data_IF_059940455852
#
_entry.id   IF_059940455852
#
_cell.length_a   1.000
_cell.length_b   1.000
_cell.length_c   1.000
_cell.angle_alpha   90.00
_cell.angle_beta   90.00
_cell.angle_gamma   90.00
#
_symmetry.space_group_name_H-M   'P 1'
#
loop_
_entity.id
_entity.type
_entity.pdbx_description
1 polymer ?
#
# COMPACT_ATOMS: atom_id res chain seq x y z
N UNK A 1 -204.84 51.16 25.10
CA UNK A 1 -206.19 51.86 24.70
C UNK A 1 -206.97 51.15 23.47
N UNK A 2 -207.97 50.64 23.68
CA UNK A 2 -208.32 50.54 21.94
C UNK A 2 -208.68 51.50 21.31
N UNK A 3 -208.22 51.23 19.67
CA UNK A 3 -208.31 51.77 18.54
C UNK A 3 -210.06 51.72 18.33
N UNK A 4 -210.56 52.63 18.64
CA UNK A 4 -212.42 52.54 18.18
C UNK A 4 -212.02 53.47 16.80
N UNK A 5 -212.71 52.98 15.71
CA UNK A 5 -212.46 53.74 14.58
C UNK A 5 -214.41 54.30 14.19
N UNK A 6 -214.49 55.62 14.37
CA UNK A 6 -216.17 55.78 14.01
C UNK A 6 -217.12 55.39 12.77
N UNK A 7 -217.74 54.76 12.54
CA UNK A 7 -218.41 54.31 11.51
C UNK A 7 -219.03 54.97 10.35
N UNK A 8 -219.41 56.51 10.70
CA UNK A 8 -220.20 57.06 9.71
C UNK A 8 -219.72 57.84 8.69
N UNK A 9 -218.50 57.83 8.52
CA UNK A 9 -218.68 59.12 7.44
C UNK A 9 -218.21 58.39 5.81
N UNK A 10 -218.63 59.07 4.96
CA UNK A 10 -218.81 58.68 3.58
C UNK A 10 -218.16 60.05 2.98
N UNK A 11 -216.79 60.67 4.02
CA UNK A 11 -215.87 61.48 2.96
C UNK A 11 -214.44 60.85 3.63
N UNK A 12 -213.03 61.39 3.48
CA UNK A 12 -212.45 60.70 3.69
C UNK A 12 -211.35 62.02 4.69
N UNK A 13 -210.96 61.46 6.04
CA UNK A 13 -210.18 62.15 6.68
C UNK A 13 -209.19 63.31 6.43
N UNK A 14 -209.08 64.10 6.93
CA UNK A 14 -207.88 65.02 6.43
C UNK A 14 -206.60 65.23 7.68
N UNK A 15 -205.49 65.63 7.12
CA UNK A 15 -204.10 65.68 8.15
C UNK A 15 -204.21 65.77 9.14
N UNK A 16 -204.96 66.08 9.60
CA UNK A 16 -205.55 66.22 11.34
C UNK A 16 -206.07 64.75 12.04
N UNK A 17 -206.62 64.47 11.47
CA UNK A 17 -207.42 63.30 11.68
C UNK A 17 -206.55 62.07 11.12
N UNK A 18 -205.61 62.51 10.57
CA UNK A 18 -204.32 61.50 10.33
C UNK A 18 -203.21 60.72 11.63
N UNK A 19 -203.02 62.12 12.42
CA UNK A 19 -202.23 61.93 13.32
C UNK A 19 -203.01 61.50 14.38
N UNK A 20 -203.27 60.27 14.40
CA UNK A 20 -203.48 59.30 15.47
C UNK A 20 -202.87 58.48 15.60
N UNK A 21 -201.42 58.02 16.08
CA UNK A 21 -200.99 57.55 16.84
C UNK A 21 -199.54 56.64 16.28
N UNK A 22 -198.22 57.39 16.83
CA UNK A 22 -197.23 56.60 17.14
C UNK A 22 -196.31 57.62 17.40
N UNK A 23 -196.50 57.58 19.12
CA UNK A 23 -195.73 58.39 20.20
C UNK A 23 -194.37 56.95 20.71
N UNK A 24 -194.33 55.97 19.87
CA UNK A 24 -193.13 55.17 20.00
C UNK A 24 -192.05 54.91 19.13
N UNK A 25 -191.92 56.35 18.33
CA UNK A 25 -190.71 56.28 17.55
C UNK A 25 -189.80 57.57 17.45
N UNK A 26 -190.42 58.91 18.98
CA UNK A 26 -189.47 59.65 19.23
C UNK A 26 -188.69 59.66 19.76
N UNK A 27 -188.13 58.71 21.00
CA UNK A 27 -187.38 58.61 21.96
C UNK A 27 -186.25 57.38 21.98
N UNK A 28 -186.05 57.22 19.87
CA UNK A 28 -185.02 56.24 19.93
C UNK A 28 -183.82 57.44 18.97
N UNK A 29 -182.63 57.83 19.57
CA UNK A 29 -181.69 58.43 19.04
C UNK A 29 -180.39 57.56 18.86
N UNK A 30 -180.49 56.59 18.05
CA UNK A 30 -178.77 56.17 17.76
C UNK A 30 -178.29 56.81 16.76
N UNK A 31 -176.84 57.33 17.63
CA UNK A 31 -176.14 58.47 17.20
C UNK A 31 -174.73 57.45 16.42
N UNK A 32 -174.86 58.21 15.44
CA UNK A 32 -173.53 57.80 14.00
C UNK A 32 -172.09 58.35 14.06
N UNK A 33 -171.14 58.04 14.50
CA UNK A 33 -169.86 58.26 14.97
C UNK A 33 -169.43 59.51 13.77
N UNK A 34 -168.82 60.35 14.16
CA UNK A 34 -168.17 61.73 13.41
C UNK A 34 -166.73 61.05 13.13
N UNK A 35 -166.05 61.41 11.75
CA UNK A 35 -164.84 60.99 11.13
C UNK A 35 -163.81 61.26 12.21
N UNK A 36 -163.80 62.72 13.10
CA UNK A 36 -163.31 63.05 14.23
C UNK A 36 -163.47 61.86 14.99
N UNK A 37 -164.28 61.40 15.54
CA UNK A 37 -163.81 60.27 16.67
C UNK A 37 -163.10 58.57 15.93
N UNK A 38 -163.56 58.77 14.74
CA UNK A 38 -163.16 57.80 14.62
C UNK A 38 -161.65 57.58 14.32
N UNK A 39 -160.78 58.73 13.77
CA UNK A 39 -159.69 59.19 13.87
C UNK A 39 -158.98 59.04 15.39
N UNK A 40 -159.68 59.78 16.39
CA UNK A 40 -159.00 60.12 17.57
C UNK A 40 -159.09 58.63 18.43
N UNK A 41 -159.94 57.47 17.75
CA UNK A 41 -159.72 55.99 18.34
C UNK A 41 -158.16 54.94 17.91
N UNK A 42 -157.51 55.91 16.89
CA UNK A 42 -156.03 55.49 16.16
C UNK A 42 -155.12 55.82 17.02
N UNK A 43 -154.02 55.34 17.48
CA UNK A 43 -152.45 55.36 18.11
C UNK A 43 -151.74 54.66 17.70
N UNK A 44 -150.51 55.81 17.30
CA UNK A 44 -149.30 54.65 16.85
C UNK A 44 -148.19 54.96 18.09
N UNK A 45 -147.50 53.97 18.45
CA UNK A 45 -145.97 54.25 18.99
C UNK A 45 -145.03 53.42 18.09
N UNK A 46 -144.09 54.10 17.96
CA UNK A 46 -142.90 53.58 17.16
C UNK A 46 -141.68 53.90 18.34
N UNK A 47 -141.11 52.38 18.98
CA UNK A 47 -140.40 52.31 19.93
C UNK A 47 -139.04 51.95 19.53
N UNK A 48 -138.95 52.25 18.01
CA UNK A 48 -137.12 52.22 17.87
C UNK A 48 -136.89 51.26 16.59
N UNK A 49 -136.11 50.99 15.89
CA UNK A 49 -135.10 49.90 14.77
C UNK A 49 -135.10 51.42 13.59
N UNK A 50 -134.78 50.66 12.45
CA UNK A 50 -134.69 51.29 11.33
C UNK A 50 -136.26 51.74 10.62
N UNK A 51 -135.93 53.32 9.88
CA UNK A 51 -137.10 53.63 9.79
C UNK A 51 -137.83 54.54 10.89
N UNK A 52 -139.48 54.99 10.69
CA UNK A 52 -140.18 55.26 11.36
C UNK A 52 -141.68 54.97 10.75
N UNK A 53 -142.15 54.78 11.74
CA UNK A 53 -143.85 54.75 11.82
C UNK A 53 -144.49 55.90 12.43
N UNK A 54 -145.46 56.69 11.45
CA UNK A 54 -146.26 57.71 12.51
C UNK A 54 -147.64 57.56 11.89
N UNK A 55 -148.61 58.71 12.32
CA UNK A 55 -149.87 58.33 12.74
C UNK A 55 -150.36 59.70 12.41
N UNK A 56 -150.98 60.89 11.61
CA UNK A 56 -151.39 62.05 11.68
C UNK A 56 -152.56 62.36 12.07
N UNK A 57 -153.35 62.31 13.07
CA UNK A 57 -154.57 62.45 13.67
C UNK A 57 -155.61 63.07 13.03
N UNK A 58 -154.71 64.26 12.36
CA UNK A 58 -155.82 65.33 11.80
C UNK A 58 -156.39 65.01 10.08
N UNK A 59 -155.56 64.21 9.08
CA UNK A 59 -155.86 63.55 8.14
C UNK A 59 -156.15 62.35 8.01
N UNK A 60 -155.90 61.45 9.36
CA UNK A 60 -156.31 60.16 9.51
C UNK A 60 -155.32 58.93 8.01
N UNK A 61 -153.94 60.09 7.86
CA UNK A 61 -153.45 59.18 7.33
C UNK A 61 -152.05 58.79 8.29
N UNK A 62 -151.45 57.35 8.11
CA UNK A 62 -150.40 56.38 8.46
C UNK A 62 -149.39 56.41 7.44
N UNK A 63 -148.26 57.15 7.96
CA UNK A 63 -147.19 57.44 7.39
C UNK A 63 -145.63 56.39 7.61
N UNK A 64 -145.63 55.25 6.79
CA UNK A 64 -144.43 54.27 7.08
C UNK A 64 -143.08 55.19 6.47
N UNK A 65 -141.93 55.61 6.64
CA UNK A 65 -140.50 56.21 6.31
C UNK A 65 -139.74 54.94 6.92
N UNK A 66 -138.94 53.77 5.02
CA UNK A 66 -138.58 53.07 5.59
C UNK A 66 -137.17 53.49 5.64
N UNK A 67 -136.05 52.19 6.24
CA UNK A 67 -134.42 52.32 6.74
C UNK A 67 -133.68 53.57 5.77
N UNK A 68 -133.42 54.28 6.26
CA UNK A 68 -132.33 54.97 5.22
C UNK A 68 -131.01 54.30 5.11
N UNK A 69 -130.03 54.51 3.56
CA UNK A 69 -128.97 54.16 3.91
C UNK A 69 -127.72 54.61 4.77
N UNK A 70 -128.09 55.73 5.62
CA UNK A 70 -127.17 55.44 6.87
C UNK A 70 -127.42 54.38 7.93
N UNK A 71 -128.51 54.09 7.95
CA UNK A 71 -129.16 53.26 9.27
C UNK A 71 -128.67 51.86 8.33
N UNK A 72 -128.98 51.62 7.42
CA UNK A 72 -128.57 50.28 6.83
C UNK A 72 -126.92 49.91 7.12
N UNK A 73 -126.45 51.19 6.81
CA UNK A 73 -124.82 50.98 6.60
C UNK A 73 -124.27 50.99 7.95
N UNK A 74 -125.27 51.39 9.05
CA UNK A 74 -124.27 51.12 10.59
C UNK A 74 -124.34 49.95 10.67
N UNK A 75 -125.01 48.86 10.34
CA UNK A 75 -124.89 47.32 10.70
C UNK A 75 -123.49 46.90 9.92
N UNK A 76 -123.13 46.88 9.50
CA UNK A 76 -121.61 46.26 8.63
C UNK A 76 -120.57 47.05 9.20
N UNK A 77 -119.39 46.36 9.59
CA UNK A 77 -118.21 46.94 9.87
C UNK A 77 -117.01 45.82 8.97
N UNK A 78 -115.39 46.17 9.15
CA UNK A 78 -114.73 45.88 9.17
C UNK A 78 -113.73 45.44 9.94
N UNK A 79 -113.09 44.20 10.51
CA UNK A 79 -111.91 44.08 11.57
C UNK A 79 -110.49 43.40 10.55
N UNK A 80 -109.63 44.03 11.10
CA UNK A 80 -108.30 43.24 10.51
C UNK A 80 -107.17 42.80 11.64
N UNK A 81 -107.52 41.62 12.14
CA UNK A 81 -107.41 40.84 13.28
C UNK A 81 -106.01 40.59 13.17
N UNK A 82 -105.19 39.93 12.00
CA UNK A 82 -104.31 39.10 11.73
C UNK A 82 -104.35 39.01 9.93
N UNK A 83 -103.00 38.80 9.31
CA UNK A 83 -102.27 38.61 7.82
C UNK A 83 -101.81 40.64 7.52
N UNK A 84 -101.14 40.20 6.54
CA UNK A 84 -100.68 41.35 5.65
C UNK A 84 -101.96 41.84 4.69
N UNK A 85 -101.67 43.12 4.51
CA UNK A 85 -103.13 43.62 3.69
C UNK A 85 -103.94 44.23 4.87
N UNK A 86 -105.15 45.00 4.43
CA UNK A 86 -106.22 45.40 5.28
C UNK A 86 -107.34 45.48 4.50
N UNK A 87 -108.71 44.88 4.85
CA UNK A 87 -109.79 45.39 5.14
C UNK A 87 -110.56 46.79 5.49
N UNK A 88 -110.97 47.42 4.96
CA UNK A 88 -111.71 48.69 5.71
C UNK A 88 -113.13 48.78 5.11
N UNK A 89 -113.87 49.16 5.82
CA UNK A 89 -115.36 49.80 5.40
C UNK A 89 -115.62 51.08 5.75
N UNK A 90 -116.38 51.94 4.60
CA UNK A 90 -116.54 52.85 4.95
C UNK A 90 -118.12 53.44 5.24
N UNK A 91 -118.54 53.40 6.03
CA UNK A 91 -119.91 53.78 6.82
C UNK A 91 -120.31 54.83 6.13
N UNK A 92 -119.75 55.95 5.42
CA UNK A 92 -120.41 56.78 4.65
C UNK A 92 -120.93 56.29 3.31
N UNK A 93 -120.51 55.62 2.80
CA UNK A 93 -120.71 55.21 0.91
C UNK A 93 -120.89 53.95 1.47
N UNK A 94 -120.68 52.97 2.29
CA UNK A 94 -121.23 51.52 2.13
C UNK A 94 -120.18 50.52 1.44
N UNK A 95 -118.94 51.08 0.71
CA UNK A 95 -117.96 50.30 0.02
C UNK A 95 -116.59 49.96 0.87
N UNK A 96 -116.72 48.86 0.84
CA UNK A 96 -115.67 47.37 1.70
C UNK A 96 -114.50 46.92 0.53
N UNK A 97 -113.24 48.05 1.04
CA UNK A 97 -111.98 48.43 0.37
C UNK A 97 -111.06 47.27 0.94
N UNK A 98 -110.30 46.40 -0.11
CA UNK A 98 -109.72 45.63 0.21
C UNK A 98 -107.69 46.18 0.00
N UNK A 99 -107.02 46.69 0.85
CA UNK A 99 -105.88 46.61 -0.20
C UNK A 99 -104.75 45.21 0.26
N UNK A 100 -104.37 44.88 -0.88
CA UNK A 100 -103.08 43.69 -0.71
C UNK A 100 -101.82 44.16 -0.13
N UNK A 101 -101.47 43.26 0.41
CA UNK A 101 -100.07 43.38 0.82
C UNK A 101 -99.04 44.06 0.39
N UNK A 102 -98.48 44.78 0.96
CA UNK A 102 -97.23 45.74 0.61
C UNK A 102 -96.09 44.66 0.26
N UNK A 103 -95.54 45.29 -0.57
CA UNK A 103 -93.98 44.63 -0.90
C UNK A 103 -92.92 44.53 0.24
N UNK A 104 -93.24 45.16 1.72
CA UNK A 104 -92.75 45.31 2.91
C UNK A 104 -93.05 44.25 3.95
N UNK A 105 -94.77 43.58 3.88
CA UNK A 105 -95.20 42.33 4.36
C UNK A 105 -94.86 41.62 3.84
N UNK A 106 -95.31 41.52 2.42
CA UNK A 106 -94.25 40.36 1.54
C UNK A 106 -92.99 40.26 1.83
N UNK A 107 -91.65 40.73 2.10
CA UNK A 107 -90.48 40.36 2.25
C UNK A 107 -90.41 39.98 3.46
N UNK A 108 -90.87 40.72 4.64
CA UNK A 108 -90.97 40.13 6.45
C UNK A 108 -90.84 38.73 6.17
N UNK A 109 -91.42 38.12 5.34
CA UNK A 109 -91.66 36.63 5.50
C UNK A 109 -90.74 36.00 5.16
N UNK A 110 -89.18 35.98 5.14
CA UNK A 110 -87.69 35.64 4.61
C UNK A 110 -86.94 36.36 6.12
N UNK A 111 -86.45 35.57 6.13
CA UNK A 111 -84.83 35.40 6.73
C UNK A 111 -83.48 35.18 6.20
N UNK A 112 -82.73 35.65 5.95
CA UNK A 112 -81.24 35.53 5.33
C UNK A 112 -80.73 34.72 6.31
N UNK A 113 -79.69 33.43 6.24
CA UNK A 113 -79.08 32.59 6.30
C UNK A 113 -77.04 33.65 6.34
N UNK A 114 -76.30 32.79 6.96
CA UNK A 114 -74.98 32.97 6.84
C UNK A 114 -74.64 33.43 5.20
N UNK A 115 -74.31 34.68 5.25
CA UNK A 115 -73.33 34.49 3.86
C UNK A 115 -74.32 35.17 2.46
N UNK A 116 -75.77 35.14 3.37
CA UNK A 116 -76.82 35.73 2.26
C UNK A 116 -77.39 37.09 3.03
N UNK A 117 -77.74 37.89 2.20
CA UNK A 117 -78.30 39.09 2.37
C UNK A 117 -79.62 39.26 1.57
N UNK A 118 -81.05 39.61 1.88
CA UNK A 118 -81.95 40.05 2.20
C UNK A 118 -82.49 41.66 2.15
N UNK A 119 -82.20 42.25 1.26
CA UNK A 119 -82.35 44.11 1.89
C UNK A 119 -83.19 44.34 0.63
N UNK A 120 -84.18 44.99 0.29
CA UNK A 120 -85.36 45.49 -0.52
C UNK A 120 -86.17 44.65 -1.62
N UNK A 121 -85.70 43.53 -0.87
CA UNK A 121 -86.41 42.40 -1.77
C UNK A 121 -85.56 41.78 -3.22
N UNK A 122 -83.40 42.40 -3.01
CA UNK A 122 -82.57 41.66 -3.43
C UNK A 122 -82.33 40.61 -2.62
N UNK A 123 -82.02 38.93 -3.23
CA UNK A 123 -80.92 38.22 -2.34
C UNK A 123 -80.11 38.77 -3.23
N UNK A 124 -78.63 38.68 -2.17
CA UNK A 124 -77.46 38.84 -2.77
C UNK A 124 -76.25 38.36 -1.43
N UNK A 125 -74.68 37.92 -2.68
CA UNK A 125 -74.02 37.57 -1.61
C UNK A 125 -73.16 38.96 -1.10
N UNK A 126 -73.30 39.38 0.22
CA UNK A 126 -72.76 40.33 0.02
C UNK A 126 -70.62 40.52 0.17
N UNK A 127 -69.81 41.56 -0.06
CA UNK A 127 -68.44 41.56 0.61
C UNK A 127 -68.02 40.92 1.82
N UNK A 128 -67.31 40.00 1.46
CA UNK A 128 -66.96 38.97 2.71
C UNK A 128 -67.36 38.10 4.02
N UNK A 129 -68.31 38.13 3.20
CA UNK A 129 -69.54 37.11 3.59
C UNK A 129 -69.75 35.70 3.59
N UNK A 130 -68.65 35.41 2.89
CA UNK A 130 -68.58 33.86 2.69
C UNK A 130 -67.45 33.61 3.51
N UNK A 131 -67.57 32.93 4.71
CA UNK A 131 -66.64 32.85 5.76
C UNK A 131 -66.09 31.12 5.17
N UNK A 132 -65.17 30.60 5.81
CA UNK A 132 -64.33 29.54 5.87
C UNK A 132 -65.03 28.43 5.88
N UNK A 133 -66.44 28.70 7.11
CA UNK A 133 -67.12 27.54 7.68
C UNK A 133 -68.51 27.01 6.51
N UNK A 134 -67.89 28.17 5.71
CA UNK A 134 -69.27 28.34 4.60
C UNK A 134 -68.69 27.16 3.03
N UNK A 135 -67.66 26.57 2.97
CA UNK A 135 -66.87 26.32 1.97
C UNK A 135 -66.05 25.16 2.46
N UNK A 136 -67.05 24.18 2.02
CA UNK A 136 -66.56 22.77 2.36
C UNK A 136 -64.99 21.78 1.24
N UNK A 137 -63.54 22.45 1.68
CA UNK A 137 -62.90 21.59 0.67
C UNK A 137 -62.39 20.28 0.69
N UNK A 138 -63.49 19.73 1.26
CA UNK A 138 -63.88 18.28 1.57
C UNK A 138 -62.88 17.20 0.58
N UNK A 139 -63.11 15.67 0.87
CA UNK A 139 -61.94 14.93 0.62
C UNK A 139 -62.63 14.10 -0.78
N UNK A 140 -63.92 13.88 -0.98
CA UNK A 140 -65.01 13.57 -1.49
C UNK A 140 -65.42 14.26 -3.40
N UNK A 141 -65.77 12.75 -3.95
CA UNK A 141 -66.15 13.72 -5.67
C UNK A 141 -66.86 14.70 -5.54
N UNK A 142 -66.53 15.86 -6.56
CA UNK A 142 -67.12 16.46 -6.87
C UNK A 142 -67.49 18.20 -5.70
N UNK A 143 -65.73 17.80 -4.74
CA UNK A 143 -66.07 19.35 -3.83
C UNK A 143 -64.84 20.14 -3.99
N UNK A 144 -65.00 21.63 -3.97
CA UNK A 144 -64.14 22.25 -4.07
C UNK A 144 -62.74 21.82 -3.73
N UNK A 145 -61.85 21.52 -4.80
CA UNK A 145 -60.31 21.37 -4.58
C UNK A 145 -59.66 22.41 -4.62
N UNK A 146 -57.94 22.20 -4.63
CA UNK A 146 -57.25 23.32 -5.03
C UNK A 146 -56.86 23.00 -6.71
N UNK A 147 -57.84 22.04 -7.11
CA UNK A 147 -57.80 22.29 -8.84
C UNK A 147 -58.84 23.81 -9.17
N UNK A 148 -59.60 23.60 -8.21
CA UNK A 148 -60.82 24.63 -9.00
C UNK A 148 -60.41 25.58 -8.49
N UNK A 149 -59.47 26.40 -7.56
CA UNK A 149 -59.31 27.51 -6.93
C UNK A 149 -58.04 28.51 -8.46
N UNK A 150 -58.34 29.28 -9.09
CA UNK A 150 -57.91 29.89 -9.90
C UNK A 150 -56.51 30.58 -9.14
N UNK A 151 -55.14 30.53 -9.58
CA UNK A 151 -54.26 31.19 -8.89
C UNK A 151 -54.31 32.67 -9.21
N UNK A 152 -53.76 33.69 -8.26
CA UNK A 152 -53.52 34.95 -9.00
C UNK A 152 -52.22 35.25 -9.26
N UNK A 153 -51.52 36.65 -10.04
CA UNK A 153 -50.59 36.74 -10.21
C UNK A 153 -49.21 36.70 -8.88
N UNK A 154 -49.78 36.98 -7.73
CA UNK A 154 -48.83 37.17 -6.39
C UNK A 154 -49.00 35.77 -5.72
N UNK A 155 -50.18 35.02 -5.72
CA UNK A 155 -50.09 33.84 -4.94
C UNK A 155 -50.70 32.83 -6.15
N UNK A 156 -49.47 31.94 -6.43
CA UNK A 156 -49.60 30.90 -7.12
C UNK A 156 -49.51 29.54 -6.13
N UNK A 157 -49.88 28.38 -6.77
CA UNK A 157 -49.72 27.28 -5.99
C UNK A 157 -48.45 26.37 -6.46
N UNK A 158 -47.86 26.01 -5.23
CA UNK A 158 -46.62 25.69 -5.57
C UNK A 158 -46.65 23.73 -6.31
N UNK A 159 -47.12 24.09 -7.41
CA UNK A 159 -46.83 22.26 -8.21
C UNK A 159 -45.55 22.15 -8.09
N UNK A 160 -44.96 20.86 -8.52
CA UNK A 160 -43.60 20.20 -8.58
C UNK A 160 -43.18 20.58 -9.31
N UNK A 161 -44.11 20.89 -10.88
CA UNK A 161 -43.66 21.15 -12.40
C UNK A 161 -42.97 23.03 -12.20
N UNK A 162 -43.43 23.70 -11.15
CA UNK A 162 -43.27 25.33 -10.94
C UNK A 162 -41.86 24.85 -10.00
N UNK A 163 -41.85 24.31 -9.28
CA UNK A 163 -40.51 24.01 -7.88
C UNK A 163 -39.41 23.53 -9.21
N UNK A 164 -39.76 22.89 -9.64
CA UNK A 164 -38.91 22.22 -10.79
C UNK A 164 -38.41 23.25 -11.75
N UNK A 165 -39.28 23.68 -12.23
CA UNK A 165 -39.09 24.52 -13.35
C UNK A 165 -38.62 25.79 -12.60
N UNK A 166 -38.35 26.15 -11.09
CA UNK A 166 -37.78 27.66 -10.69
C UNK A 166 -36.00 27.07 -10.17
N UNK A 167 -35.96 25.46 -9.64
CA UNK A 167 -34.69 24.81 -9.39
C UNK A 167 -33.96 25.04 -10.68
N UNK A 168 -34.56 24.73 -11.76
CA UNK A 168 -34.07 24.52 -13.21
C UNK A 168 -33.47 25.34 -13.61
N UNK A 169 -34.50 26.47 -13.02
CA UNK A 169 -33.74 28.49 -13.24
C UNK A 169 -32.62 28.85 -12.71
N UNK A 170 -32.33 28.25 -11.30
CA UNK A 170 -31.70 29.08 -10.36
C UNK A 170 -30.14 28.91 -10.37
N UNK A 171 -29.54 29.88 -10.53
CA UNK A 171 -28.30 29.77 -10.37
C UNK A 171 -27.75 29.72 -8.79
N UNK A 172 -26.62 28.66 -8.85
CA UNK A 172 -26.00 28.90 -7.34
C UNK A 172 -25.50 29.78 -6.69
N UNK A 173 -25.24 30.67 -7.87
CA UNK A 173 -24.67 32.20 -6.84
C UNK A 173 -25.60 32.87 -6.52
N UNK A 174 -26.72 32.38 -6.11
CA UNK A 174 -28.23 33.10 -5.50
C UNK A 174 -28.19 32.39 -3.67
N UNK A 175 -27.45 31.45 -3.65
CA UNK A 175 -27.50 30.84 -2.51
C UNK A 175 -26.89 31.23 -1.49
N UNK A 176 -27.16 31.65 -0.22
CA UNK A 176 -26.43 32.42 0.41
C UNK A 176 -25.27 32.34 1.57
N UNK A 177 -25.10 30.47 1.06
CA UNK A 177 -23.97 30.02 1.56
C UNK A 177 -23.20 29.55 0.70
N UNK A 178 -23.03 30.19 -0.94
CA UNK A 178 -22.31 30.30 -1.86
C UNK A 178 -21.76 31.33 -2.19
N UNK A 179 -20.94 31.49 -2.27
CA UNK A 179 -19.91 32.44 -3.04
C UNK A 179 -19.79 32.39 -4.48
N UNK A 180 -20.34 33.65 -4.82
CA UNK A 180 -20.06 33.93 -5.96
C UNK A 180 -19.09 34.99 -6.74
N UNK A 181 -18.16 34.42 -6.09
CA UNK A 181 -16.91 34.99 -6.36
C UNK A 181 -16.39 34.23 -7.86
N UNK A 182 -15.81 34.89 -9.20
CA UNK A 182 -15.12 34.02 -10.28
C UNK A 182 -14.58 32.49 -10.11
N UNK A 183 -15.24 31.66 -10.36
CA UNK A 183 -14.86 30.24 -10.75
C UNK A 183 -14.25 30.22 -11.91
N UNK A 184 -12.77 29.46 -11.88
CA UNK A 184 -12.46 29.05 -13.01
C UNK A 184 -12.27 27.72 -13.60
N UNK A 185 -12.45 26.92 -14.68
CA UNK A 185 -12.74 25.84 -15.36
C UNK A 185 -12.19 24.85 -14.91
N UNK A 186 -12.86 24.25 -13.91
CA UNK A 186 -12.16 22.89 -13.10
C UNK A 186 -12.61 23.22 -11.58
N UNK A 187 -12.88 24.32 -11.40
CA UNK A 187 -13.04 24.37 -10.06
C UNK A 187 -14.51 23.19 -8.92
N UNK A 188 -13.91 23.15 -7.78
CA UNK A 188 -15.46 22.92 -6.86
C UNK A 188 -15.50 23.74 -6.03
N UNK A 189 -17.17 23.63 -5.68
CA UNK A 189 -17.75 24.50 -4.57
C UNK A 189 -17.00 23.33 -2.74
N UNK A 190 -15.62 24.18 -2.41
CA UNK A 190 -15.49 23.58 -1.17
C UNK A 190 -16.35 24.57 -0.25
N UNK A 191 -16.83 24.08 1.02
CA UNK A 191 -16.93 24.77 2.39
C UNK A 191 -15.42 25.46 2.85
N UNK A 192 -15.50 26.76 3.26
CA UNK A 192 -14.75 27.45 3.69
C UNK A 192 -14.67 27.83 5.43
N UNK A 193 -14.02 27.55 6.06
CA UNK A 193 -14.49 27.96 7.34
C UNK A 193 -14.14 29.04 7.73
N UNK A 194 -13.09 29.58 6.52
CA UNK A 194 -13.08 31.43 7.06
C UNK A 194 -14.13 32.26 6.66
N UNK A 195 -14.52 31.42 5.51
CA UNK A 195 -15.69 32.16 4.29
C UNK A 195 -16.87 32.31 4.75
N UNK A 196 -17.18 31.13 5.78
CA UNK A 196 -18.58 30.17 6.75
C UNK A 196 -19.49 30.20 5.01
N UNK A 197 -19.09 29.39 4.22
CA UNK A 197 -19.80 29.18 2.70
C UNK A 197 -18.53 28.24 2.09
N UNK A 198 -19.70 27.87 0.95
CA UNK A 198 -19.13 27.67 -0.05
C UNK A 198 -18.19 28.03 -1.26
N UNK A 199 -16.75 28.09 -1.47
CA UNK A 199 -16.24 28.98 -2.35
C UNK A 199 -15.94 28.15 -3.37
N UNK A 200 -15.63 28.41 -4.76
CA UNK A 200 -15.32 28.22 -5.93
C UNK A 200 -13.45 27.87 -5.11
N UNK A 201 -12.94 26.31 -5.46
CA UNK A 201 -11.82 26.22 -5.42
C UNK A 201 -11.56 25.22 -6.55
N UNK A 202 -9.92 25.01 -7.04
CA UNK A 202 -9.30 23.76 -7.56
C UNK A 202 -9.45 22.60 -6.98
N UNK A 203 -10.10 21.58 -7.35
CA UNK A 203 -10.40 20.32 -6.81
C UNK A 203 -9.62 19.86 -5.91
N UNK A 204 -9.68 18.99 -4.90
CA UNK A 204 -8.93 18.21 -4.12
C UNK A 204 -7.89 17.21 -4.93
N UNK A 205 -6.79 17.59 -5.70
CA UNK A 205 -6.05 16.57 -6.54
C UNK A 205 -5.77 16.62 -7.57
N UNK A 206 -6.19 18.18 -8.41
CA UNK A 206 -5.46 18.82 -9.15
C UNK A 206 -4.43 19.87 -8.69
N UNK A 207 -4.34 20.32 -7.36
CA UNK A 207 -3.10 20.74 -6.17
C UNK A 207 -3.86 20.71 -5.49
N UNK A 208 -4.72 19.50 -4.69
CA UNK A 208 -5.12 19.45 -3.41
C UNK A 208 -5.04 18.02 -2.83
N UNK A 209 -4.33 16.97 -3.10
CA UNK A 209 -4.52 15.91 -2.89
C UNK A 209 -2.93 16.14 -1.72
N UNK A 210 -2.83 15.47 -0.79
CA UNK A 210 -1.50 15.47 -0.25
C UNK A 210 -0.27 15.37 -1.17
N UNK A 211 0.94 16.16 -1.06
CA UNK A 211 1.99 16.19 -2.15
C UNK A 211 2.63 14.89 -2.00
N UNK A 212 2.20 14.04 -2.27
CA UNK A 212 3.41 12.72 -2.33
C UNK A 212 4.24 12.93 -3.20
N UNK A 213 5.06 13.57 -2.61
CA UNK A 213 6.64 13.80 -2.84
C UNK A 213 7.43 12.27 -2.66
N UNK A 214 8.20 11.77 -2.94
CA UNK A 214 9.29 11.09 -2.79
C UNK A 214 11.01 11.65 -2.76
N UNK A 215 11.20 12.04 -1.38
CA UNK A 215 12.61 12.98 -1.63
C UNK A 215 13.56 11.19 -1.19
N UNK A 216 14.27 12.04 -0.97
CA UNK A 216 16.04 11.39 -1.03
C UNK A 216 16.38 12.30 0.36
N UNK A 217 16.25 12.01 0.81
CA UNK A 217 16.94 12.86 2.66
C UNK A 217 18.75 12.78 2.88
N UNK A 218 19.23 11.65 1.92
CA UNK A 218 20.89 11.66 1.27
C UNK A 218 21.56 12.12 0.82
N UNK A 219 22.63 11.78 0.28
CA UNK A 219 23.40 12.39 -0.75
C UNK A 219 23.53 11.32 -2.66
N UNK A 220 22.76 10.20 -1.65
CA UNK A 220 22.95 9.54 -3.42
C UNK A 220 21.52 9.50 -3.60
N UNK A 221 21.16 8.47 -4.96
CA UNK A 221 20.27 7.96 -6.41
C UNK A 221 19.04 7.80 -5.65
N UNK A 222 18.44 8.64 -5.27
CA UNK A 222 16.74 8.04 -4.91
C UNK A 222 16.00 6.95 -5.55
N UNK A 223 15.15 6.48 -4.86
CA UNK A 223 14.35 4.87 -5.92
C UNK A 223 13.25 5.56 -6.22
N UNK A 224 12.55 6.73 -5.65
CA UNK A 224 11.38 7.53 -6.24
C UNK A 224 11.89 8.32 -7.77
N UNK A 225 10.86 7.83 -8.87
CA UNK A 225 11.01 8.44 -9.95
C UNK A 225 10.09 8.91 -10.11
N UNK A 226 8.40 9.17 -10.62
CA UNK A 226 7.51 9.86 -10.66
C UNK A 226 6.45 9.45 -9.78
N UNK A 227 5.50 10.38 -9.70
CA UNK A 227 3.99 9.96 -9.30
C UNK A 227 3.24 10.52 -11.07
N UNK A 228 2.16 9.22 -11.67
CA UNK A 228 1.77 9.45 -12.67
C UNK A 228 0.15 8.93 -12.26
N UNK A 229 -0.62 10.19 -12.19
CA UNK A 229 -2.14 9.96 -11.78
C UNK A 229 -2.34 9.64 -10.18
N UNK A 230 -2.84 8.34 -9.86
CA UNK A 230 -3.07 7.73 -8.65
C UNK A 230 -1.74 6.60 -8.06
N UNK A 231 -0.68 6.55 -8.59
CA UNK A 231 0.45 5.51 -8.74
C UNK A 231 1.26 6.14 -8.14
N UNK A 232 2.46 5.74 -7.41
CA UNK A 232 3.71 6.05 -7.01
C UNK A 232 4.60 5.46 -7.39
N UNK A 233 5.47 5.38 -8.68
CA UNK A 233 6.51 4.79 -9.55
C UNK A 233 7.71 4.50 -8.77
N UNK A 234 8.62 3.89 -8.38
CA UNK A 234 9.77 3.11 -7.62
C UNK A 234 10.69 2.95 -9.01
N UNK A 235 12.18 3.04 -8.55
CA UNK A 235 13.02 2.37 -9.73
C UNK A 235 12.64 1.24 -9.46
N UNK A 236 13.35 0.16 -10.07
CA UNK A 236 13.39 -1.35 -9.73
C UNK A 236 14.69 -1.51 -9.03
N UNK A 237 14.58 -2.24 -7.86
CA UNK A 237 16.11 -3.01 -7.22
C UNK A 237 16.46 -3.92 -7.94
N UNK A 238 17.67 -3.66 -8.57
CA UNK A 238 18.39 -5.16 -8.98
C UNK A 238 19.22 -5.74 -8.25
N UNK A 239 19.19 -6.60 -7.70
CA UNK A 239 20.61 -7.32 -7.13
C UNK A 239 22.01 -7.62 -8.15
N UNK A 240 22.79 -6.65 -7.63
CA UNK A 240 24.36 -7.09 -8.15
C UNK A 240 25.01 -8.24 -7.70
N UNK A 241 26.02 -8.38 -8.44
CA UNK A 241 26.53 -10.08 -8.05
C UNK A 241 27.10 -10.16 -6.76
N UNK A 242 26.56 -11.58 -6.15
CA UNK A 242 27.08 -11.62 -4.35
C UNK A 242 25.47 -10.61 -3.65
N UNK A 243 25.04 -9.79 -4.24
CA UNK A 243 23.87 -9.62 -3.37
C UNK A 243 22.40 -10.20 -3.36
N UNK A 244 21.68 -10.62 -2.66
CA UNK A 244 20.00 -11.07 -2.88
C UNK A 244 19.03 -9.92 -2.30
N UNK A 245 18.48 -9.94 -3.05
CA UNK A 245 17.23 -9.33 -2.68
C UNK A 245 16.00 -10.29 -2.78
N UNK A 246 15.10 -10.27 -1.31
CA UNK A 246 14.17 -10.87 -1.24
C UNK A 246 12.83 -10.06 -0.87
N UNK A 247 12.12 -10.24 -1.77
CA UNK A 247 10.28 -9.86 -1.13
C UNK A 247 9.42 -10.45 -0.42
N UNK A 248 9.75 -10.23 1.08
CA UNK A 248 8.63 -10.64 1.57
C UNK A 248 6.97 -10.24 1.82
N UNK A 249 6.32 -10.68 2.58
CA UNK A 249 5.08 -9.73 2.73
C UNK A 249 5.10 -8.45 3.23
N UNK A 250 5.99 -8.12 4.21
CA UNK A 250 6.03 -6.74 4.55
C UNK A 250 7.90 -5.84 4.77
N UNK A 251 8.65 -6.64 4.28
CA UNK A 251 9.94 -5.79 4.21
C UNK A 251 10.33 -6.72 2.63
N UNK A 252 11.75 -5.80 2.38
CA UNK A 252 12.87 -6.05 1.44
C UNK A 252 13.70 -6.94 2.11
N UNK A 253 14.49 -8.07 2.24
CA UNK A 253 15.49 -8.75 2.68
C UNK A 253 16.88 -8.19 1.80
N UNK A 254 17.61 -7.51 2.16
CA UNK A 254 18.58 -7.28 1.09
C UNK A 254 20.50 -7.85 2.22
N UNK A 255 20.65 -8.89 1.13
CA UNK A 255 21.65 -9.65 2.33
C UNK A 255 22.83 -10.26 1.40
N UNK A 256 24.07 -10.61 1.75
CA UNK A 256 24.85 -11.25 0.82
C UNK A 256 24.86 -12.49 0.66
N UNK A 257 24.40 -13.13 -0.30
CA UNK A 257 24.19 -14.42 -0.73
C UNK A 257 25.67 -15.21 -1.32
N UNK A 258 25.92 -14.58 -1.06
CA UNK A 258 27.83 -15.32 -1.60
C UNK A 258 27.52 -14.98 -3.05
N UNK A 259 29.24 -15.09 -3.71
CA UNK A 259 29.51 -15.21 -5.20
C UNK A 259 29.65 -16.75 -5.04
N UNK A 260 29.24 -17.01 -6.59
CA UNK A 260 29.19 -18.19 -6.93
C UNK A 260 30.90 -18.63 -7.48
N UNK A 261 31.68 -17.56 -7.37
CA UNK A 261 32.99 -17.96 -7.64
C UNK A 261 33.97 -16.64 -7.15
N UNK A 262 35.27 -16.72 -6.90
CA UNK A 262 36.15 -15.72 -6.64
C UNK A 262 36.01 -14.69 -6.12
N UNK A 263 36.07 -13.80 -5.09
CA UNK A 263 35.55 -12.57 -4.19
C UNK A 263 36.92 -11.70 -4.61
N UNK A 264 36.87 -10.55 -5.70
CA UNK A 264 37.55 -9.94 -5.73
C UNK A 264 37.63 -8.73 -5.15
N UNK A 265 38.21 -8.46 -4.40
CA UNK A 265 38.49 -7.17 -3.40
C UNK A 265 38.93 -6.30 -4.14
N UNK A 266 38.58 -6.46 -4.83
CA UNK A 266 40.29 -5.52 -5.94
C UNK A 266 41.62 -5.30 -4.98
N UNK A 267 41.85 -4.04 -4.53
CA UNK A 267 42.59 -3.43 -3.52
C UNK A 267 42.79 -3.39 -2.23
N UNK A 268 41.03 -3.50 -1.56
CA UNK A 268 40.64 -3.21 -0.49
C UNK A 268 41.45 -4.10 0.52
N UNK A 269 41.59 -4.00 1.52
CA UNK A 269 41.97 -4.36 3.22
C UNK A 269 41.19 -5.41 3.56
N UNK A 270 41.50 -6.36 4.08
CA UNK A 270 40.68 -7.37 4.61
C UNK A 270 41.10 -6.93 6.21
N UNK A 271 40.08 -6.51 7.23
CA UNK A 271 40.37 -5.80 8.23
C UNK A 271 39.36 -7.01 9.17
N UNK A 272 40.19 -7.19 10.32
CA UNK A 272 39.72 -8.69 11.55
C UNK A 272 39.68 -9.67 10.91
N UNK A 273 40.51 -10.30 9.56
CA UNK A 273 41.02 -11.79 9.59
C UNK A 273 41.44 -12.21 10.97
N UNK A 274 40.94 -13.04 11.01
CA UNK A 274 41.24 -14.34 12.41
C UNK A 274 42.84 -15.11 12.02
N UNK A 275 43.43 -15.50 12.57
CA UNK A 275 44.96 -16.55 12.17
C UNK A 275 43.57 -17.59 11.49
N UNK A 276 44.13 -18.21 10.78
CA UNK A 276 43.80 -20.11 10.18
C UNK A 276 44.05 -20.48 11.35
N UNK A 277 42.86 -21.44 10.79
CA UNK A 277 42.74 -22.82 11.69
C UNK A 277 42.34 -23.94 11.31
N UNK A 278 41.45 -23.66 9.84
CA UNK A 278 41.26 -24.39 8.99
C UNK A 278 42.36 -24.38 7.72
N UNK A 279 42.26 -25.30 6.91
CA UNK A 279 42.85 -25.63 5.61
C UNK A 279 42.77 -24.42 4.87
N UNK A 280 41.44 -23.99 4.51
CA UNK A 280 40.56 -23.04 3.78
C UNK A 280 40.52 -21.68 4.30
N UNK A 281 41.15 -21.38 5.40
CA UNK A 281 40.98 -20.15 6.02
C UNK A 281 41.98 -19.29 5.27
N UNK A 282 41.31 -18.28 4.88
CA UNK A 282 42.51 -16.87 4.56
C UNK A 282 43.83 -16.74 5.77
N UNK A 283 44.84 -16.64 5.05
CA UNK A 283 46.08 -16.10 6.22
C UNK A 283 46.41 -14.92 6.38
N UNK A 284 46.72 -14.36 7.11
CA UNK A 284 46.80 -12.89 7.32
C UNK A 284 48.43 -12.84 7.40
N UNK A 285 49.31 -11.51 6.81
CA UNK A 285 50.90 -11.59 6.80
C UNK A 285 51.50 -11.75 7.70
N UNK A 286 50.90 -11.88 8.92
CA UNK A 286 51.51 -11.79 10.47
C UNK A 286 51.48 -12.86 10.37
N UNK A 287 50.37 -13.70 10.21
CA UNK A 287 50.30 -15.07 10.81
C UNK A 287 51.52 -16.46 9.80
N UNK A 288 51.39 -15.66 8.44
CA UNK A 288 52.52 -16.58 7.63
C UNK A 288 53.75 -15.85 7.75
N UNK A 289 54.19 -14.65 7.99
CA UNK A 289 55.40 -14.20 8.65
C UNK A 289 56.20 -15.35 9.70
N UNK A 290 54.98 -15.40 10.87
CA UNK A 290 55.39 -15.68 12.21
C UNK A 290 55.54 -17.33 12.03
N UNK A 291 55.19 -17.98 11.19
CA UNK A 291 54.98 -19.95 10.72
C UNK A 291 56.03 -19.72 10.24
N UNK A 292 56.84 -18.66 8.87
CA UNK A 292 57.88 -19.28 8.43
C UNK A 292 59.10 -18.38 9.18
N UNK A 293 59.19 -17.53 9.92
CA UNK A 293 60.50 -17.80 10.80
C UNK A 293 60.16 -18.22 12.17
N UNK A 294 59.49 -19.44 12.17
CA UNK A 294 59.58 -20.01 13.67
C UNK A 294 60.07 -21.55 12.61
N UNK A 295 59.76 -21.64 11.10
CA UNK A 295 60.94 -22.76 10.74
C UNK A 295 62.23 -22.96 10.26
N UNK A 296 62.45 -23.03 11.11
CA UNK A 296 63.94 -22.84 11.25
C UNK A 296 64.74 -24.46 10.65
N UNK A 297 65.80 -24.84 10.06
CA UNK A 297 66.48 -25.95 10.12
C UNK A 297 67.26 -26.16 11.48
N UNK A 298 67.20 -27.07 12.48
CA UNK A 298 67.82 -27.44 13.26
C UNK A 298 69.67 -28.05 12.80
N UNK A 299 70.31 -27.94 13.71
CA UNK A 299 71.80 -28.30 12.97
C UNK A 299 72.21 -28.30 14.59
N UNK A 300 72.90 -29.85 14.56
CA UNK A 300 73.42 -30.00 15.90
C UNK A 300 75.08 -30.57 15.40
N UNK A 301 76.45 -30.36 16.07
CA UNK A 301 77.78 -31.04 16.01
C UNK A 301 78.22 -31.82 17.06
N UNK A 302 79.33 -32.59 16.99
CA UNK A 302 79.70 -33.25 17.64
C UNK A 302 79.72 -32.53 19.54
N UNK A 303 79.81 -31.75 19.08
CA UNK A 303 79.30 -30.09 20.54
C UNK A 303 78.79 -29.40 20.10
N UNK A 304 77.89 -28.90 20.62
CA UNK A 304 76.74 -28.10 20.55
C UNK A 304 75.23 -27.97 19.79
N UNK A 305 74.47 -26.77 19.49
CA UNK A 305 73.01 -26.84 18.51
C UNK A 305 73.00 -25.11 18.51
N UNK A 306 72.28 -25.82 17.12
CA UNK A 306 72.15 -24.36 16.37
C UNK A 306 71.22 -24.22 15.36
N UNK A 307 70.72 -23.24 15.24
CA UNK A 307 69.23 -22.97 14.49
C UNK A 307 69.46 -22.32 13.18
N UNK A 308 68.97 -21.95 12.38
CA UNK A 308 69.04 -21.70 10.73
C UNK A 308 67.57 -21.22 10.28
N UNK A 309 67.35 -19.67 10.18
CA UNK A 309 66.09 -18.97 10.22
C UNK A 309 66.40 -19.77 8.32
N UNK A 310 64.89 -19.81 7.77
CA UNK A 310 65.01 -19.94 6.34
C UNK A 310 64.94 -19.10 5.74
N UNK A 311 64.01 -17.98 5.79
CA UNK A 311 64.16 -16.64 5.18
C UNK A 311 64.90 -15.87 5.40
N UNK A 312 65.69 -15.56 6.11
CA UNK A 312 66.61 -14.34 6.87
C UNK A 312 68.06 -14.81 7.30
N UNK A 313 68.31 -16.60 7.62
CA UNK A 313 69.75 -16.10 7.87
C UNK A 313 70.13 -17.37 6.23
N UNK A 314 71.40 -17.19 6.23
CA UNK A 314 72.22 -18.53 5.41
C UNK A 314 72.75 -19.32 6.25
N UNK A 315 72.15 -20.38 5.92
CA UNK A 315 73.17 -21.74 6.49
C UNK A 315 74.65 -21.67 5.65
N UNK A 316 76.14 -21.22 6.44
CA UNK A 316 77.19 -21.62 5.93
C UNK A 316 77.82 -22.82 6.59
N UNK A 317 78.08 -23.78 5.57
CA UNK A 317 79.55 -24.36 6.12
C UNK A 317 80.72 -24.28 5.67
N UNK A 318 81.42 -23.65 6.14
CA UNK A 318 82.64 -23.09 6.34
C UNK A 318 83.80 -24.34 6.18
N UNK A 319 84.48 -24.90 5.65
CA UNK A 319 85.48 -25.11 5.47
C UNK A 319 86.83 -24.95 6.19
N UNK A 320 87.71 -25.99 6.54
CA UNK A 320 89.01 -25.31 7.12
C UNK A 320 89.95 -25.73 6.22
N UNK A 321 90.83 -24.79 6.41
CA UNK A 321 92.37 -24.33 5.51
C UNK A 321 92.98 -25.82 5.77
N UNK A 322 93.15 -26.47 4.71
CA UNK A 322 93.93 -27.82 4.76
C UNK A 322 93.17 -28.97 5.38
N UNK A 323 91.89 -29.07 5.25
CA UNK A 323 90.93 -30.17 6.08
C UNK A 323 90.56 -30.49 5.43
N UNK A 324 89.35 -29.36 5.10
CA UNK A 324 88.05 -29.43 4.62
C UNK A 324 87.73 -28.60 3.53
N UNK A 325 87.19 -28.76 2.40
CA UNK A 325 87.50 -27.95 1.29
C UNK A 325 85.32 -27.81 0.92
N UNK A 326 84.97 -26.89 0.85
CA UNK A 326 83.51 -26.94 1.10
C UNK A 326 83.03 -26.43 -0.48
N UNK A 327 82.28 -27.20 -1.09
CA UNK A 327 81.92 -26.68 -2.58
C UNK A 327 80.28 -26.26 -2.74
N UNK A 328 79.59 -25.12 -3.13
CA UNK A 328 78.45 -24.86 -3.21
C UNK A 328 77.50 -25.26 -4.76
N UNK A 329 77.32 -26.10 -5.62
CA UNK A 329 76.69 -25.94 -6.62
C UNK A 329 74.90 -26.34 -6.95
N UNK A 330 74.31 -25.65 -6.97
CA UNK A 330 72.68 -25.62 -6.39
C UNK A 330 71.97 -26.07 -5.80
N UNK A 331 71.42 -27.10 -5.52
CA UNK A 331 71.25 -27.90 -4.14
C UNK A 331 71.95 -28.66 -3.72
N UNK A 332 73.23 -28.79 -4.14
CA UNK A 332 74.38 -29.93 -3.13
C UNK A 332 75.44 -29.19 -2.68
N UNK A 333 75.61 -29.25 -1.71
CA UNK A 333 77.03 -29.05 -1.10
C UNK A 333 78.42 -30.33 -1.18
N UNK A 334 79.03 -30.26 -1.83
CA UNK A 334 80.45 -30.93 -1.48
C UNK A 334 80.83 -30.80 -0.93
N UNK A 335 81.21 -31.30 0.41
CA UNK A 335 82.19 -31.88 1.04
C UNK A 335 83.50 -32.39 0.98
N UNK A 336 84.52 -32.10 0.66
CA UNK A 336 85.96 -33.07 0.70
C UNK A 336 87.40 -32.51 1.13
N UNK A 337 87.93 -33.57 1.21
CA UNK A 337 89.03 -33.02 1.76
C UNK A 337 89.58 -32.19 0.63
N UNK A 338 91.20 -31.47 1.45
CA UNK A 338 91.99 -30.74 0.46
C UNK A 338 93.29 -31.75 -0.12
N UNK A 339 93.32 -31.08 -0.93
CA UNK A 339 94.65 -31.81 -1.80
C UNK A 339 95.60 -31.49 -1.80
N UNK A 340 95.87 -30.89 -0.60
CA UNK A 340 97.02 -30.34 1.05
C UNK A 340 96.76 -30.99 2.22
N UNK A 341 96.11 -31.86 2.44
CA UNK A 341 95.36 -32.29 3.84
C UNK A 341 96.97 -32.75 4.61
N UNK A 342 97.50 -32.06 5.22
CA UNK A 342 98.49 -31.38 6.26
C UNK A 342 98.29 -31.88 8.17
N UNK A 343 97.49 -32.92 7.92
CA UNK A 343 97.25 -33.27 9.27
C UNK A 343 97.47 -34.89 9.14
N UNK A 344 98.18 -35.30 9.56
CA UNK A 344 98.27 -36.67 9.97
C UNK A 344 97.01 -38.39 9.54
N UNK A 345 96.63 -38.19 8.69
CA UNK A 345 95.85 -39.46 8.87
C UNK A 345 96.40 -40.77 9.30
N UNK A 346 96.16 -40.69 10.91
CA UNK A 346 95.98 -41.72 11.99
C UNK A 346 95.19 -43.25 11.02
N UNK A 347 95.35 -44.07 11.73
CA UNK A 347 94.77 -45.54 11.69
C UNK A 347 93.94 -44.99 12.74
N UNK A 348 92.74 -45.78 12.89
CA UNK A 348 92.05 -46.35 14.64
C UNK A 348 92.51 -46.28 15.31
N UNK A 349 93.75 -46.60 15.83
CA UNK A 349 94.75 -46.57 16.44
C UNK A 349 95.30 -45.65 17.08
N UNK A 350 95.23 -44.44 16.17
CA UNK A 350 95.96 -43.80 16.62
C UNK A 350 97.43 -43.29 16.77
N UNK A 351 98.12 -44.18 16.06
CA UNK A 351 99.43 -44.35 15.87
C UNK A 351 100.03 -44.36 14.43
N UNK A 352 99.30 -45.59 13.64
CA UNK A 352 99.73 -45.69 12.28
C UNK A 352 99.49 -44.65 11.45
N UNK A 353 100.44 -43.92 10.42
CA UNK A 353 100.41 -42.78 9.63
C UNK A 353 99.88 -43.66 8.85
N UNK A 354 98.67 -43.64 7.96
CA UNK A 354 98.18 -44.03 6.77
C UNK A 354 98.91 -43.19 5.61
N UNK A 355 100.03 -43.46 4.12
CA UNK A 355 100.10 -42.91 2.89
C UNK A 355 99.39 -44.04 2.37
N UNK A 356 98.78 -43.77 1.97
CA UNK A 356 98.34 -44.35 0.36
C UNK A 356 99.41 -44.08 -0.69
N UNK A 357 100.36 -44.77 -0.93
CA UNK A 357 101.51 -44.84 -2.37
C UNK A 357 101.31 -45.36 -3.38
N UNK A 358 99.75 -45.65 -3.57
CA UNK A 358 99.60 -46.98 -4.53
C UNK A 358 100.11 -46.39 -5.90
N UNK A 359 99.89 -45.28 -6.21
CA UNK A 359 100.40 -44.46 -7.84
C UNK A 359 101.02 -43.00 -7.83
N UNK A 360 101.79 -42.60 -6.55
CA UNK A 360 102.73 -41.65 -6.76
C UNK A 360 104.45 -42.25 -5.72
N UNK A 361 105.39 -41.09 -6.45
CA UNK A 361 106.49 -41.00 -5.92
C UNK A 361 106.43 -40.57 -4.44
N UNK A 362 107.14 -40.67 -3.22
CA UNK A 362 107.02 -40.07 -2.00
C UNK A 362 108.08 -38.89 -1.64
N UNK A 363 108.27 -37.87 -2.29
CA UNK A 363 109.64 -36.77 -2.81
C UNK A 363 109.91 -36.24 -1.63
N UNK A 364 109.06 -36.38 -0.25
CA UNK A 364 109.61 -35.63 1.01
C UNK A 364 110.49 -36.69 1.54
N UNK A 365 111.22 -35.92 2.82
CA UNK A 365 112.45 -36.96 2.91
C UNK A 365 111.48 -37.36 4.61
N UNK A 366 111.60 -38.79 4.29
CA UNK A 366 110.78 -39.56 5.13
C UNK A 366 112.01 -39.75 6.33
N UNK A 367 111.64 -39.30 7.66
CA UNK A 367 112.69 -39.30 8.97
C UNK A 367 112.07 -40.18 9.84
N UNK A 368 112.76 -41.53 9.88
CA UNK A 368 112.26 -42.41 10.81
C UNK A 368 112.97 -43.61 10.01
N UNK A 369 113.37 -44.83 10.86
CA UNK A 369 113.91 -45.93 10.46
C UNK A 369 113.28 -46.62 9.72
N UNK A 370 112.95 -47.69 8.14
CA UNK A 370 112.18 -48.30 7.29
C UNK A 370 112.80 -49.81 8.22
N UNK A 371 112.01 -50.80 8.84
CA UNK A 371 111.95 -51.63 9.49
C UNK A 371 111.06 -53.35 9.21
N UNK A 372 111.25 -52.80 7.75
CA UNK A 372 110.29 -53.57 6.51
C UNK A 372 111.43 -54.62 5.45
N UNK A 373 110.71 -55.12 5.12
CA UNK A 373 111.81 -56.57 4.42
C UNK A 373 111.91 -55.69 2.59
N UNK A 374 112.29 -55.21 2.11
CA UNK A 374 112.73 -55.00 0.93
C UNK A 374 113.27 -56.58 -0.63
N UNK A 375 111.76 -56.83 -0.61
CA UNK A 375 111.61 -58.32 -1.67
C UNK A 375 111.87 -58.45 -2.66
N UNK A 376 112.33 -56.92 -3.46
CA UNK A 376 112.61 -57.23 -4.83
C UNK A 376 113.52 -56.22 -5.38
N UNK A 377 114.37 -55.97 -4.55
CA UNK A 377 115.92 -55.29 -5.26
C UNK A 377 116.74 -56.14 -6.10
N UNK A 378 116.91 -55.77 -7.20
CA UNK A 378 117.16 -56.62 -8.20
C UNK A 378 119.15 -56.20 -8.79
N UNK A 379 119.33 -55.32 -8.16
CA UNK A 379 120.72 -54.53 -7.91
C UNK A 379 121.37 -54.13 -6.92
N UNK A 380 121.91 -55.19 -5.50
CA UNK A 380 122.33 -53.80 -4.43
C UNK A 380 123.73 -53.11 -5.32
N UNK A 381 123.46 -51.98 -5.43
CA UNK A 381 124.92 -51.20 -5.75
C UNK A 381 126.32 -51.52 -5.15
N UNK A 382 126.88 -50.56 -5.47
CA UNK A 382 128.38 -50.77 -5.50
C UNK A 382 128.58 -51.28 -3.86
N UNK A 383 128.79 -52.08 -3.34
CA UNK A 383 129.42 -52.58 -2.33
C UNK A 383 131.19 -52.39 -2.58
N UNK A 384 130.74 -51.22 -1.30
CA UNK A 384 132.24 -49.98 -0.64
C UNK A 384 132.85 -50.23 0.05
N UNK A 385 132.62 -51.30 0.84
CA UNK A 385 133.53 -51.31 1.91
C UNK A 385 134.41 -52.67 1.75
N UNK A 386 135.63 -52.78 1.57
CA UNK A 386 136.97 -53.50 1.53
C UNK A 386 137.13 -54.73 1.88
N UNK A 387 136.19 -55.17 3.33
CA UNK A 387 136.46 -56.46 4.13
C UNK A 387 134.88 -56.83 3.85
N UNK A 388 134.61 -57.98 3.10
CA UNK A 388 133.35 -58.56 3.52
C UNK A 388 133.52 -60.18 4.29
N UNK A 389 133.58 -60.11 6.07
CA UNK A 389 133.99 -60.92 6.74
C UNK A 389 133.12 -62.11 6.51
N UNK A 390 131.57 -61.85 5.78
CA UNK A 390 131.03 -63.53 6.04
C UNK A 390 130.27 -63.83 5.03
N UNK A 391 131.03 -63.71 3.77
CA UNK A 391 131.29 -64.62 2.39
C UNK A 391 131.79 -65.89 2.76
N UNK A 392 131.22 -67.00 3.32
CA UNK A 392 132.07 -67.92 4.51
C UNK A 392 131.31 -69.22 3.64
N UNK A 393 131.01 -69.38 2.54
CA UNK A 393 130.21 -71.29 2.33
C UNK A 393 129.51 -70.97 0.60
N UNK A 394 130.23 -71.35 -0.27
CA UNK A 394 130.14 -72.49 -1.55
C UNK A 394 129.30 -72.15 -2.37
N UNK A 395 129.16 -70.95 -3.39
CA UNK A 395 128.69 -70.22 -4.26
C UNK A 395 129.46 -71.29 -5.04
N UNK A 396 129.19 -71.89 -6.29
CA UNK A 396 130.17 -72.95 -7.49
C UNK A 396 130.39 -71.40 -8.23
N UNK A 397 131.32 -70.77 -8.01
CA UNK A 397 131.88 -69.58 -9.60
C UNK A 397 132.27 -70.55 -10.88
N UNK A 398 130.77 -70.38 -11.42
CA UNK A 398 130.83 -71.10 -12.75
C UNK A 398 132.30 -70.41 -13.45
N UNK A 399 132.10 -69.00 -13.43
CA UNK A 399 133.18 -68.43 -14.28
C UNK A 399 134.08 -67.46 -13.41
N UNK A 400 135.57 -67.26 -13.10
CA UNK A 400 136.31 -65.94 -12.69
C UNK A 400 136.92 -65.73 -14.16
N UNK A 401 136.85 -64.51 -14.66
CA UNK A 401 137.83 -63.48 -15.09
C UNK A 401 138.69 -62.66 -14.04
N UNK A 402 140.16 -63.04 -14.08
CA UNK A 402 140.88 -62.34 -13.30
C UNK A 402 141.91 -61.33 -14.18
N UNK A 403 141.96 -60.44 -13.81
CA UNK A 403 142.85 -59.48 -14.74
C UNK A 403 143.59 -59.26 -14.60
N UNK A 404 144.60 -60.10 -13.56
CA UNK A 404 145.89 -60.06 -13.30
C UNK A 404 146.45 -61.43 -12.78
N UNK A 405 147.65 -61.30 -12.13
CA UNK A 405 148.64 -62.57 -11.94
C UNK A 405 147.47 -63.28 -10.29
N UNK A 406 148.02 -64.86 -10.66
CA UNK A 406 147.46 -65.49 -9.75
C UNK A 406 148.07 -65.56 -8.89
N UNK A 407 148.66 -65.50 -7.05
CA UNK A 407 149.31 -65.93 -6.42
C UNK A 407 148.41 -67.35 -5.35
N UNK A 408 148.82 -68.34 -6.11
CA UNK A 408 148.48 -69.86 -5.16
C UNK A 408 149.16 -70.03 -4.11
N UNK A 409 150.24 -69.60 -3.64
CA UNK A 409 151.02 -69.90 -2.46
C UNK A 409 151.77 -71.51 -3.06
N UNK A 410 151.33 -72.36 -1.56
CA UNK A 410 152.00 -73.38 -1.20
C UNK A 410 150.92 -74.87 -1.93
N UNK A 411 149.67 -73.92 -2.21
CA UNK A 411 148.37 -74.85 -2.72
C UNK A 411 148.67 -75.56 -4.12
N UNK A 412 148.19 -77.01 -4.20
CA UNK A 412 148.54 -77.83 -5.81
C UNK A 412 147.79 -77.25 -6.82
N UNK A 413 148.08 -76.63 -7.66
CA UNK A 413 146.86 -77.31 -9.11
C UNK A 413 146.68 -79.10 -9.00
N UNK A 414 145.47 -79.28 -8.90
CA UNK A 414 144.96 -81.01 -8.69
C UNK A 414 144.47 -81.01 -10.22
N UNK A 415 144.51 -81.98 -11.04
CA UNK A 415 143.78 -81.99 -12.57
C UNK A 415 144.18 -81.47 -14.04
N UNK A 416 145.18 -80.82 -13.79
CA UNK A 416 146.09 -80.45 -14.93
C UNK A 416 146.52 -81.42 -15.86
N UNK A 417 146.16 -81.11 -17.16
CA UNK A 417 146.52 -82.20 -17.94
C UNK A 417 147.74 -82.09 -18.69
N UNK A 418 147.88 -83.06 -19.85
CA UNK A 418 149.53 -82.66 -20.61
C UNK A 418 149.31 -81.42 -21.65
N UNK A 419 150.52 -80.93 -21.76
CA UNK A 419 149.81 -79.28 -22.13
C UNK A 419 150.09 -79.83 -23.79
N UNK A 420 148.90 -79.04 -24.53
CA UNK A 420 148.58 -79.47 -25.62
C UNK A 420 149.45 -78.16 -26.77
N UNK A 421 149.11 -76.69 -26.18
CA UNK A 421 149.50 -75.49 -26.28
C UNK A 421 150.44 -74.64 -26.19
N UNK A 422 150.89 -73.78 -26.56
CA UNK A 422 152.58 -73.88 -26.37
C UNK A 422 152.10 -72.35 -24.69
N UNK A 423 150.77 -72.21 -24.45
CA UNK A 423 150.59 -71.67 -22.95
C UNK A 423 150.08 -72.76 -22.04
N UNK A 424 149.59 -73.71 -22.21
CA UNK A 424 149.69 -74.68 -21.24
C UNK A 424 150.64 -75.02 -20.05
N UNK A 425 150.22 -74.75 -18.91
CA UNK A 425 151.25 -75.47 -17.72
C UNK A 425 151.48 -76.42 -17.96
N UNK A 426 153.05 -77.19 -18.05
CA UNK A 426 153.47 -78.37 -18.40
C UNK A 426 152.87 -79.10 -16.92
N UNK A 427 153.07 -80.27 -16.96
CA UNK A 427 152.91 -81.06 -16.29
C UNK A 427 154.57 -81.38 -15.42
N UNK A 428 155.22 -81.99 -14.24
CA UNK A 428 156.57 -82.28 -13.88
C UNK A 428 156.52 -84.13 -15.16
N UNK A 429 155.59 -84.79 -14.93
CA UNK A 429 156.05 -85.78 -15.54
C UNK A 429 156.27 -85.56 -17.04
N UNK A 430 155.50 -84.67 -17.89
CA UNK A 430 155.55 -84.50 -19.02
C UNK A 430 156.79 -83.80 -19.69
N UNK A 431 157.37 -83.15 -18.88
CA UNK A 431 158.76 -82.37 -19.30
C UNK A 431 160.00 -83.60 -18.70
N UNK A 432 159.77 -84.52 -17.69
CA UNK A 432 160.89 -85.39 -17.39
C UNK A 432 160.71 -86.43 -18.45
N UNK A 433 159.82 -86.76 -19.15
CA UNK A 433 159.61 -88.07 -20.64
C UNK A 433 160.21 -87.26 -21.70
N UNK A 434 159.87 -85.68 -22.13
CA UNK A 434 160.49 -85.66 -23.29
C UNK A 434 162.11 -85.35 -22.98
N UNK A 435 162.74 -85.01 -21.82
CA UNK A 435 163.90 -85.00 -21.48
C UNK A 435 164.83 -86.20 -22.20
N UNK A 436 164.45 -87.66 -21.32
CA UNK A 436 164.56 -88.48 -21.72
C UNK A 436 164.87 -89.35 -22.99
N UNK A 437 164.64 -88.21 -24.12
CA UNK A 437 164.37 -89.59 -25.74
C UNK A 437 165.41 -88.62 -26.72
N UNK A 438 166.23 -88.05 -26.00
CA UNK A 438 168.01 -87.97 -26.78
C UNK A 438 167.69 -86.56 -27.35
N UNK A 439 168.46 -85.53 -27.20
CA UNK A 439 169.11 -84.88 -28.20
C UNK A 439 170.73 -85.21 -28.85
N UNK A 440 170.27 -85.33 -30.16
CA UNK A 440 171.86 -85.51 -30.91
C UNK A 440 172.33 -83.94 -31.55
N UNK A 441 173.49 -83.98 -31.09
CA UNK A 441 174.36 -83.20 -32.08
C UNK A 441 175.44 -83.64 -32.62
N UNK A 442 175.13 -83.14 -34.14
CA UNK A 442 176.13 -83.84 -35.16
C UNK A 442 177.38 -82.56 -35.10
N UNK A 443 178.33 -83.28 -35.06
CA UNK A 443 179.42 -82.42 -35.98
C UNK A 443 179.88 -81.92 -37.51
N UNK A 444 180.24 -80.62 -37.64
CA UNK A 444 180.27 -80.28 -38.75
C UNK A 444 181.43 -80.54 -39.82
N UNK A 445 180.74 -81.15 -41.16
CA UNK A 445 182.05 -81.71 -41.92
C UNK A 445 182.36 -80.33 -42.97
N UNK A 446 184.06 -80.58 -43.66
CA UNK A 446 184.33 -79.41 -44.40
C UNK A 446 184.09 -79.86 -46.24
N UNK A 447 184.18 -78.84 -46.96
CA UNK A 447 183.91 -78.79 -48.12
C UNK A 447 184.67 -78.83 -48.78
N UNK A 448 185.08 -79.26 -49.59
CA UNK A 448 186.56 -79.02 -50.83
C UNK A 448 185.91 -78.99 -52.06
N UNK A 449 185.86 -78.37 -53.01
CA UNK A 449 185.62 -78.79 -54.40
C UNK A 449 186.57 -77.49 -55.38
N UNK A 450 187.26 -78.30 -56.45
CA UNK A 450 188.16 -77.18 -57.20
C UNK A 450 187.21 -76.92 -58.27
N UNK A 451 188.28 -75.60 -58.94
CA UNK A 451 187.88 -74.90 -59.94
C UNK A 451 188.96 -73.81 -60.49
#
# INVERSE_FOLDING_TARGET
MPLILRKNKTTPLTYIEMDGNFEHLEDLTDTILSNSDVRGLISVTDSGGDGSLSYNSATGVVTYTGPSAAETRAHFSASNASGDGTLVYNSSTGVFTYTGPSAAETRAHFSAGNGIDITAGVVSVPADSINDTMLDFGTGANQINTDDLPEGSTNQYYTNARADARIALASIDVLSDVDARPAVQGDVLTYSSVDDGYIPVAPPGATGGEANDGFNTGTGEGLFKQKVGVDLEFKSLVAGNGIGITNNASDLTIEYTGVASDFDLVNNKIINLADPTAAQDGATKAYVDSVVTAADLDIAGDSGTGAVDLDSQTFTISGTANEIETAVSGQTITLGLSDTLSKDMYASDGITLIVDVSTSTVTGTFVGDVTGNADTSTTSGTVTEAAQANITSLGTLTSLTMGGDIALGTNKITGLGDPVANQDAATKTYVDTIAAAGLHYHTPVRVEKEG
#
